data_IF_367903104873
#
_entry.id   IF_367903104873
#
_cell.length_a   1.000
_cell.length_b   1.000
_cell.length_c   1.000
_cell.angle_alpha   90.00
_cell.angle_beta   90.00
_cell.angle_gamma   90.00
#
_symmetry.space_group_name_H-M   'P 1'
#
loop_
_entity.id
_entity.type
_entity.pdbx_description
1 polymer ?
#
# COMPACT_ATOMS: atom_id res chain seq x y z
N UNK A 1 2.41 3.19 21.92
CA UNK A 1 1.32 3.11 20.78
C UNK A 1 2.68 3.11 19.47
N UNK A 2 2.98 2.18 19.32
CA UNK A 2 4.05 2.00 18.18
C UNK A 2 3.47 2.50 16.75
N UNK A 3 3.76 3.68 16.71
CA UNK A 3 3.14 4.72 15.00
C UNK A 3 4.05 3.71 14.60
N UNK A 4 3.39 2.52 13.07
CA UNK A 4 4.26 2.05 12.14
C UNK A 4 4.45 2.99 11.32
N UNK A 5 5.86 2.96 10.39
CA UNK A 5 5.95 3.76 9.91
C UNK A 5 5.36 4.03 7.98
N UNK A 6 4.09 3.14 8.22
CA UNK A 6 3.24 3.00 7.02
C UNK A 6 2.96 4.57 6.61
N UNK A 7 3.07 4.30 5.50
CA UNK A 7 2.65 6.23 5.01
C UNK A 7 0.58 5.65 4.78
N UNK A 8 0.37 6.69 4.31
CA UNK A 8 -1.43 6.64 3.54
C UNK A 8 -1.61 5.59 2.87
N UNK A 9 -1.03 5.25 1.64
CA UNK A 9 -0.81 4.11 0.80
C UNK A 9 -0.75 2.55 1.66
N UNK A 10 0.27 2.99 2.95
CA UNK A 10 0.00 1.39 3.18
C UNK A 10 -1.10 0.67 3.98
N UNK A 11 -1.75 2.26 4.47
CA UNK A 11 -3.47 2.41 5.10
C UNK A 11 -4.28 2.13 4.32
N UNK A 12 -4.47 2.56 3.27
CA UNK A 12 -5.02 1.89 2.59
C UNK A 12 -5.18 0.88 1.93
N UNK A 13 -3.85 -0.18 1.02
CA UNK A 13 -3.81 -0.79 0.82
C UNK A 13 -4.28 -2.40 1.93
N UNK A 14 -3.93 -1.94 3.11
CA UNK A 14 -3.86 -3.07 4.16
C UNK A 14 -5.10 -2.76 5.11
N UNK A 15 -6.29 -1.75 4.63
CA UNK A 15 -7.85 -1.87 4.81
C UNK A 15 -8.44 -1.94 3.71
N UNK A 16 -7.97 -2.46 2.60
CA UNK A 16 -8.76 -2.71 1.37
C UNK A 16 -9.43 -1.11 0.59
N UNK A 17 -8.67 -0.32 0.75
CA UNK A 17 -9.33 0.87 0.52
C UNK A 17 -9.07 1.18 -0.95
N UNK A 18 -9.43 0.49 -2.04
CA UNK A 18 -8.76 0.48 -3.05
C UNK A 18 -8.65 1.50 -3.92
N UNK A 19 -10.41 2.59 -3.76
CA UNK A 19 -10.12 3.71 -4.27
C UNK A 19 -9.26 4.53 -3.96
N UNK A 20 -8.78 4.28 -2.99
CA UNK A 20 -8.11 5.75 -1.68
C UNK A 20 -6.71 5.52 -2.30
N UNK A 21 -6.78 4.07 -2.29
CA UNK A 21 -5.16 3.28 -2.80
C UNK A 21 -4.50 4.15 -4.44
N UNK A 22 -5.65 4.06 -5.20
CA UNK A 22 -5.78 4.51 -6.61
C UNK A 22 -5.75 6.29 -6.80
N UNK A 23 -6.50 6.85 -5.66
CA UNK A 23 -6.29 8.48 -6.03
C UNK A 23 -4.49 8.64 -5.23
N UNK A 24 -4.16 7.89 -4.18
CA UNK A 24 -2.48 8.42 -3.37
C UNK A 24 -1.72 7.68 -4.34
N UNK A 25 -2.34 6.63 -5.85
CA UNK A 25 -0.94 6.43 -6.65
C UNK A 25 -0.50 7.48 -7.70
N UNK A 26 -2.33 7.41 -8.02
CA UNK A 26 -2.07 9.06 -9.18
C UNK A 26 -1.90 10.25 -8.67
N UNK A 27 -1.54 10.40 -7.17
CA UNK A 27 -0.81 11.58 -7.07
C UNK A 27 0.67 11.51 -6.63
N UNK A 28 1.36 10.34 -6.98
CA UNK A 28 2.90 10.09 -7.24
C UNK A 28 3.27 9.83 -5.64
N UNK A 29 2.60 9.09 -5.01
CA UNK A 29 2.74 8.54 -3.47
C UNK A 29 3.88 7.35 -4.04
N UNK A 30 4.75 7.15 -2.79
CA UNK A 30 6.13 6.55 -2.70
C UNK A 30 5.44 4.55 -3.00
N UNK A 31 5.61 4.44 -3.86
CA UNK A 31 5.22 2.88 -3.99
C UNK A 31 6.48 1.97 -3.30
N UNK A 32 7.75 2.44 -3.02
CA UNK A 32 8.51 1.47 -2.83
C UNK A 32 8.89 2.21 -1.06
N UNK A 33 7.99 2.88 -0.36
CA UNK A 33 8.30 3.26 0.71
C UNK A 33 7.92 1.89 1.33
N UNK A 34 8.97 1.74 2.79
CA UNK A 34 8.88 0.96 3.55
C UNK A 34 8.00 1.50 4.63
N UNK A 35 7.70 0.12 5.58
CA UNK A 35 6.89 0.96 6.82
C UNK A 35 8.24 0.27 7.96
N UNK A 36 7.54 -0.20 9.38
CA UNK A 36 8.55 -0.61 10.12
C UNK A 36 8.89 -1.71 10.58
N UNK A 37 8.27 -2.53 9.72
CA UNK A 37 8.15 -3.86 8.87
C UNK A 37 9.02 -4.51 7.79
N UNK A 38 9.54 -3.23 7.16
CA UNK A 38 10.11 -3.10 5.68
C UNK A 38 9.25 -3.86 5.11
N UNK A 39 7.79 -3.19 5.01
CA UNK A 39 6.81 -3.83 4.14
C UNK A 39 6.36 -2.79 3.25
N UNK A 40 6.38 -2.66 2.13
CA UNK A 40 5.90 -1.77 0.43
C UNK A 40 4.56 -1.96 0.60
N UNK A 41 3.59 -1.45 0.20
CA UNK A 41 2.34 -1.22 -0.53
C UNK A 41 1.97 -2.18 -1.12
N UNK A 42 2.80 -2.47 -2.23
CA UNK A 42 2.99 -4.38 -2.91
C UNK A 42 3.09 -5.03 -1.78
N UNK A 43 3.80 -5.72 -1.13
CA UNK A 43 4.26 -6.80 0.19
C UNK A 43 2.88 -6.86 0.74
N UNK A 44 1.98 -5.78 1.44
CA UNK A 44 0.86 -5.61 1.70
C UNK A 44 -0.30 -6.53 0.80
N UNK A 45 -0.45 -5.94 0.19
CA UNK A 45 -1.38 -6.45 -1.06
C UNK A 45 -0.76 -8.11 -1.40
N UNK A 46 -0.20 -8.33 -1.40
CA UNK A 46 0.69 -9.87 -1.51
C UNK A 46 0.11 -10.82 -0.31
N UNK A 47 0.27 -10.06 0.96
CA UNK A 47 0.17 -10.80 1.84
C UNK A 47 -1.56 -10.97 2.47
N UNK A 48 -2.15 -9.85 1.69
CA UNK A 48 -4.06 -9.82 1.99
C UNK A 48 -4.66 -10.54 0.52
N UNK A 49 -3.46 -11.20 -0.13
CA UNK A 49 -3.88 -12.25 -1.49
C UNK A 49 -4.98 -11.44 -2.14
N UNK A 50 -4.78 -9.82 -2.43
CA UNK A 50 -5.45 -9.02 -2.94
C UNK A 50 -4.70 -8.71 -4.43
N UNK A 51 -4.81 -9.62 -5.16
CA UNK A 51 -4.51 -9.55 -6.69
C UNK A 51 -4.43 -8.36 -7.66
N UNK A 52 -5.90 -7.79 -7.18
CA UNK A 52 -6.55 -6.54 -8.25
C UNK A 52 -5.48 -5.21 -7.67
N UNK A 53 -5.32 -5.40 -6.46
CA UNK A 53 -4.60 -4.12 -5.96
C UNK A 53 -3.19 -4.56 -6.30
N UNK A 54 -2.11 -5.56 -6.21
CA UNK A 54 -1.13 -5.90 -6.65
C UNK A 54 -1.29 -5.55 -8.18
N UNK A 55 -1.94 -5.66 -8.75
CA UNK A 55 -2.08 -5.15 -10.27
C UNK A 55 -2.08 -3.98 -10.14
N UNK A 56 -2.62 -3.01 -9.63
CA UNK A 56 -2.04 -1.32 -9.57
C UNK A 56 -0.71 -0.81 -9.53
N UNK A 57 0.13 -1.93 -8.80
CA UNK A 57 1.79 -1.49 -8.75
C UNK A 57 2.67 -2.23 -9.47
N UNK A 58 2.03 -2.97 -10.63
CA UNK A 58 3.10 -3.83 -11.48
C UNK A 58 2.33 -3.64 -12.87
N UNK A 59 1.21 -2.79 -13.10
CA UNK A 59 0.85 -1.71 -14.31
C UNK A 59 1.65 -0.74 -14.65
#
# INVERSE_FOLDING_TARGET
MRIRGKTPLHWAVDSGHRAVALLLLERGSDIEARDKCDETPLLIACRRDDEEMAGFFLD
#
